data_IF_448464148459
#
_entry.id   IF_448464148459
#
_cell.length_a   1.000
_cell.length_b   1.000
_cell.length_c   1.000
_cell.angle_alpha   90.00
_cell.angle_beta   90.00
_cell.angle_gamma   90.00
#
_symmetry.space_group_name_H-M   'P 1'
#
loop_
_entity.id
_entity.type
_entity.pdbx_description
1 polymer ?
#
# COMPACT_ATOMS: atom_id res chain seq x y z
N UNK A 1 13.55 4.93 16.14
CA UNK A 1 12.72 6.12 15.66
C UNK A 1 12.79 7.15 16.65
N UNK A 2 12.57 8.24 16.32
CA UNK A 2 12.22 9.41 17.11
C UNK A 2 11.23 9.15 18.59
N UNK A 3 11.80 9.50 19.36
CA UNK A 3 11.05 9.88 20.92
C UNK A 3 9.92 10.02 20.68
N UNK A 4 10.11 11.29 19.84
CA UNK A 4 8.57 12.08 20.53
C UNK A 4 7.33 11.93 19.52
N UNK A 5 7.54 10.58 18.70
CA UNK A 5 6.57 9.97 18.05
C UNK A 5 6.20 8.41 18.61
N UNK A 6 6.77 8.49 19.72
CA UNK A 6 6.82 6.98 20.50
C UNK A 6 5.35 7.22 21.39
N UNK A 7 4.67 7.56 21.92
CA UNK A 7 3.26 7.55 22.22
C UNK A 7 2.32 7.63 21.16
N UNK A 8 2.61 7.91 19.79
CA UNK A 8 1.77 7.74 18.43
C UNK A 8 1.72 6.05 18.31
N UNK A 9 2.92 5.63 18.20
CA UNK A 9 3.15 4.35 17.69
C UNK A 9 2.76 3.41 18.52
N UNK A 10 2.61 3.17 20.02
CA UNK A 10 1.71 2.84 20.85
C UNK A 10 0.18 3.28 20.59
N UNK A 11 -0.02 4.22 20.11
CA UNK A 11 -1.86 4.46 19.92
C UNK A 11 -1.78 3.47 19.00
N UNK A 12 -1.01 3.62 17.52
CA UNK A 12 -1.88 2.65 16.52
C UNK A 12 -1.69 1.19 16.66
N UNK A 13 -0.29 1.21 17.97
CA UNK A 13 -0.56 -0.88 18.32
C UNK A 13 -1.52 -1.24 18.80
N UNK A 14 -2.10 -0.14 19.83
CA UNK A 14 -3.86 -0.77 20.91
C UNK A 14 -4.79 -0.48 19.41
N UNK A 15 -4.49 0.15 18.53
CA UNK A 15 -5.74 0.19 17.12
C UNK A 15 -5.63 -0.81 16.75
N UNK A 16 -4.12 -1.49 16.50
CA UNK A 16 -4.17 -2.73 15.61
C UNK A 16 -3.79 -1.98 14.17
N UNK A 17 -3.60 -1.07 14.29
CA UNK A 17 -2.41 -0.45 12.73
C UNK A 17 -1.10 -0.37 12.36
N UNK A 18 -0.67 -0.92 13.67
CA UNK A 18 0.72 -1.06 13.66
C UNK A 18 1.18 -2.53 14.50
N UNK A 19 1.88 -3.21 14.20
CA UNK A 19 2.88 -4.30 14.94
C UNK A 19 4.21 -3.64 14.94
N UNK A 20 4.81 -3.66 16.07
CA UNK A 20 6.30 -3.60 16.73
C UNK A 20 6.93 -5.01 16.70
N UNK A 21 7.93 -4.87 15.86
CA UNK A 21 8.45 -6.39 15.40
C UNK A 21 10.05 -6.69 16.75
N UNK A 22 9.69 -7.96 16.99
CA UNK A 22 10.60 -7.98 18.36
C UNK A 22 11.87 -8.51 18.07
N UNK A 23 12.35 -8.82 16.62
CA UNK A 23 13.43 -9.72 15.81
C UNK A 23 13.63 -9.29 14.15
N UNK A 24 14.91 -8.99 14.08
CA UNK A 24 15.39 -8.36 13.01
C UNK A 24 14.82 -9.79 11.72
N UNK A 25 13.82 -8.77 10.38
CA UNK A 25 13.32 -9.88 9.50
C UNK A 25 11.78 -10.44 9.50
N UNK A 26 11.51 -10.37 10.86
CA UNK A 26 9.89 -10.28 11.53
C UNK A 26 9.10 -9.79 10.41
N UNK A 27 9.10 -8.49 10.21
CA UNK A 27 8.05 -7.50 9.45
C UNK A 27 8.06 -8.58 8.09
N UNK A 28 9.27 -8.67 7.20
CA UNK A 28 9.15 -8.93 6.35
C UNK A 28 8.65 -10.36 6.03
N UNK A 29 8.86 -11.50 7.03
CA UNK A 29 8.30 -12.64 7.15
C UNK A 29 6.90 -12.62 7.25
N UNK A 30 6.11 -11.95 7.79
CA UNK A 30 4.79 -11.36 8.31
C UNK A 30 3.96 -10.75 7.24
N UNK A 31 4.54 -10.06 6.26
CA UNK A 31 4.30 -9.43 5.28
C UNK A 31 4.12 -10.48 4.16
N UNK A 32 4.90 -11.22 4.16
CA UNK A 32 4.83 -12.41 3.19
C UNK A 32 3.89 -13.37 3.35
N UNK A 33 3.71 -13.43 4.58
CA UNK A 33 2.81 -14.57 5.16
C UNK A 33 1.20 -13.58 4.87
N UNK A 34 1.55 -12.83 5.09
CA UNK A 34 -0.03 -11.97 4.87
C UNK A 34 -0.24 -11.72 3.18
N UNK A 35 0.56 -11.74 2.45
CA UNK A 35 0.51 -11.41 0.83
C UNK A 35 0.30 -12.71 0.90
N UNK A 36 0.66 -14.31 0.73
CA UNK A 36 0.69 -15.58 0.46
C UNK A 36 -1.07 -15.55 1.10
N UNK A 37 -1.70 -15.59 1.87
CA UNK A 37 -2.74 -15.53 2.47
C UNK A 37 -3.79 -15.23 1.38
N UNK A 38 -3.77 -13.86 0.76
CA UNK A 38 -4.53 -13.38 0.12
C UNK A 38 -4.37 -13.90 -0.81
N UNK A 39 -3.20 -14.41 -1.29
CA UNK A 39 -2.89 -15.09 -3.08
C UNK A 39 -3.99 -16.61 -2.63
N UNK A 40 -3.44 -17.22 -1.79
CA UNK A 40 -4.04 -18.81 -1.65
C UNK A 40 -5.32 -18.69 -1.38
N UNK A 41 -6.68 -17.64 -1.30
CA UNK A 41 -7.72 -17.16 -0.92
C UNK A 41 -8.28 -16.85 -2.52
N UNK A 42 -6.99 -16.18 -3.39
CA UNK A 42 -7.36 -16.26 -5.16
C UNK A 42 -7.95 -14.94 -5.29
N UNK A 43 -7.52 -13.34 -4.07
CA UNK A 43 -7.64 -12.16 -4.17
C UNK A 43 -7.05 -11.46 -4.15
N UNK A 44 -5.60 -11.95 -4.40
CA UNK A 44 -4.22 -11.08 -5.06
C UNK A 44 -4.28 -11.14 -6.40
N UNK A 45 -4.71 -9.71 -6.53
CA UNK A 45 -4.10 -8.92 -8.17
C UNK A 45 -2.68 -9.00 -8.80
N UNK A 46 -2.01 -8.45 -7.74
CA UNK A 46 -0.75 -7.62 -8.00
C UNK A 46 -0.40 -7.38 -6.87
N UNK A 47 1.23 -7.14 -6.49
CA UNK A 47 1.72 -6.33 -5.64
C UNK A 47 2.84 -5.20 -5.86
N UNK A 48 2.70 -3.88 -5.15
CA UNK A 48 3.57 -2.73 -5.70
C UNK A 48 4.59 -2.97 -4.74
N UNK A 49 6.23 -3.25 -5.19
CA UNK A 49 7.48 -3.03 -4.02
C UNK A 49 7.49 -1.19 -5.30
N UNK A 50 8.07 -0.56 -3.74
CA UNK A 50 8.38 0.66 -4.06
C UNK A 50 10.55 0.10 -4.18
N UNK A 51 11.15 0.43 -5.22
CA UNK A 51 12.26 0.17 -5.38
C UNK A 51 13.73 0.49 -4.56
N UNK A 52 13.25 0.85 -3.74
CA UNK A 52 13.84 1.61 -2.38
C UNK A 52 14.27 1.47 -1.48
N UNK A 53 15.61 0.85 -1.16
CA UNK A 53 16.04 -0.13 0.49
C UNK A 53 16.06 -1.06 0.34
N UNK A 54 14.64 -1.49 0.50
CA UNK A 54 14.10 -3.09 0.80
C UNK A 54 13.48 -3.76 0.36
N UNK A 55 13.38 -3.36 -0.78
CA UNK A 55 12.84 -4.01 -2.07
C UNK A 55 13.20 -5.42 -2.45
N UNK A 56 14.80 -5.50 -2.63
CA UNK A 56 15.42 -6.87 -2.47
C UNK A 56 15.20 -7.85 -1.58
N UNK A 57 14.83 -7.47 -0.32
CA UNK A 57 14.51 -8.10 0.49
C UNK A 57 13.06 -8.86 0.51
N UNK A 58 12.22 -8.13 0.50
CA UNK A 58 10.82 -8.22 0.71
C UNK A 58 10.57 -8.85 -0.66
N UNK A 59 10.82 -9.09 -1.73
CA UNK A 59 10.88 -9.50 -3.25
C UNK A 59 11.24 -10.86 -2.69
N UNK A 60 12.35 -11.27 -2.09
CA UNK A 60 13.06 -12.99 -2.27
C UNK A 60 11.64 -13.16 -0.94
N UNK A 61 11.56 -12.54 -0.03
CA UNK A 61 10.74 -13.59 1.17
C UNK A 61 9.74 -13.12 0.20
N UNK A 62 8.51 -13.06 -0.75
CA UNK A 62 7.35 -13.20 -1.14
C UNK A 62 7.53 -14.60 -2.19
N UNK A 63 8.75 -13.97 -2.74
CA UNK A 63 9.05 -15.77 -3.45
C UNK A 63 9.51 -16.91 -3.39
N UNK A 64 10.06 -16.69 -2.11
CA UNK A 64 10.25 -17.94 -1.15
C UNK A 64 8.69 -18.16 -0.50
N UNK A 65 7.88 -17.25 -0.20
CA UNK A 65 6.62 -17.21 0.38
C UNK A 65 5.79 -17.89 -0.70
N UNK A 66 5.92 -18.12 -2.05
CA UNK A 66 5.51 -19.11 -3.45
C UNK A 66 4.65 -18.24 -4.08
N UNK A 67 4.97 -16.88 -3.69
CA UNK A 67 4.52 -16.11 -4.51
C UNK A 67 4.85 -15.48 -6.01
N UNK A 68 4.18 -16.28 -7.40
CA UNK A 68 4.52 -15.96 -8.16
C UNK A 68 5.66 -14.54 -8.92
N UNK A 69 6.53 -14.23 -9.00
CA UNK A 69 7.13 -12.80 -9.82
C UNK A 69 6.83 -12.02 -11.08
N UNK A 70 5.76 -12.87 -11.57
CA UNK A 70 4.93 -12.32 -12.36
C UNK A 70 3.73 -11.16 -11.96
N UNK A 71 3.06 -11.34 -10.84
CA UNK A 71 2.48 -10.39 -9.90
C UNK A 71 3.09 -9.44 -9.13
N UNK A 72 4.23 -9.76 -9.33
CA UNK A 72 5.19 -8.32 -8.48
C UNK A 72 6.01 -7.59 -8.87
N UNK A 73 5.66 -6.34 -9.06
CA UNK A 73 5.72 -4.97 -9.65
C UNK A 73 6.61 -4.18 -9.18
N UNK A 74 7.79 -3.55 -9.44
CA UNK A 74 8.19 -2.34 -9.06
C UNK A 74 7.48 -1.20 -9.31
N UNK A 75 7.01 -0.46 -8.49
CA UNK A 75 6.21 0.57 -8.37
C UNK A 75 7.53 2.21 -8.39
N UNK A 76 7.81 2.46 -9.55
CA UNK A 76 8.97 3.57 -9.27
C UNK A 76 8.16 4.82 -8.35
N UNK A 77 8.45 5.53 -7.31
CA UNK A 77 8.14 6.62 -6.75
C UNK A 77 8.54 7.89 -7.22
N UNK A 78 8.06 9.08 -6.92
CA UNK A 78 8.56 10.30 -7.29
C UNK A 78 7.60 10.98 -8.39
N UNK A 79 7.97 11.54 -8.93
CA UNK A 79 7.40 11.96 -10.40
C UNK A 79 6.07 11.24 -10.98
N UNK A 80 6.75 9.84 -11.19
CA UNK A 80 5.59 8.84 -11.57
C UNK A 80 4.06 8.86 -11.10
N UNK A 81 4.41 8.72 -9.57
CA UNK A 81 3.12 8.40 -8.80
C UNK A 81 1.82 9.84 -9.30
N UNK A 82 2.30 10.61 -9.90
CA UNK A 82 1.65 12.21 -10.11
C UNK A 82 0.16 12.02 -10.46
N UNK A 83 0.08 10.52 -11.24
CA UNK A 83 -1.02 9.91 -12.06
C UNK A 83 -1.58 9.39 -11.00
N UNK A 84 -1.29 8.89 -9.99
CA UNK A 84 -2.15 8.15 -8.90
C UNK A 84 -2.24 9.20 -8.01
N UNK A 85 -2.02 10.16 -7.62
CA UNK A 85 -2.31 10.98 -6.79
C UNK A 85 -4.28 11.83 -6.96
N UNK A 86 -3.82 11.82 -8.73
CA UNK A 86 -4.91 12.72 -9.19
C UNK A 86 -5.89 11.85 -9.59
N UNK A 87 -6.02 10.50 -9.41
CA UNK A 87 -6.62 9.59 -9.71
C UNK A 87 -7.46 9.61 -7.98
N UNK A 88 -6.47 9.38 -7.20
CA UNK A 88 -7.03 8.74 -5.78
C UNK A 88 -7.90 10.29 -5.54
N UNK A 89 -7.54 11.72 -6.15
CA UNK A 89 -8.32 12.51 -5.26
C UNK A 89 -9.74 12.62 -6.54
N UNK A 90 -9.86 12.06 -7.76
CA UNK A 90 -11.21 12.28 -8.25
C UNK A 90 -11.85 11.04 -7.42
N UNK A 91 -11.25 9.81 -7.56
CA UNK A 91 -12.24 8.48 -6.90
C UNK A 91 -12.62 8.58 -5.70
N UNK A 92 -11.94 9.49 -4.86
CA UNK A 92 -12.59 9.69 -3.31
C UNK A 92 -13.91 11.32 -3.20
N UNK A 93 -13.76 11.89 -4.53
CA UNK A 93 -14.28 12.43 -4.43
C UNK A 93 -15.92 12.30 -5.29
N UNK A 94 -15.45 11.20 -5.87
CA UNK A 94 -16.90 10.36 -6.93
C UNK A 94 -17.26 9.09 -5.92
N UNK A 95 -16.29 9.16 -4.77
CA UNK A 95 -16.85 7.80 -4.22
C UNK A 95 -16.70 6.10 -4.53
N UNK A 96 -15.97 6.74 -5.52
CA UNK A 96 -15.05 5.38 -6.27
C UNK A 96 -13.97 4.71 -5.39
N UNK A 97 -13.43 5.23 -4.35
CA UNK A 97 -12.32 4.86 -3.73
C UNK A 97 -12.81 4.74 -1.57
N UNK A 98 -12.55 4.07 -1.51
CA UNK A 98 -12.80 3.93 0.23
C UNK A 98 -11.55 3.25 0.75
N UNK A 99 -10.73 4.12 1.70
CA UNK A 99 -9.82 3.96 2.84
C UNK A 99 -9.91 3.35 4.32
N UNK A 100 -9.24 3.04 4.76
CA UNK A 100 -9.77 1.75 5.77
C UNK A 100 -9.60 2.92 7.12
N UNK A 101 -9.91 4.12 6.92
CA UNK A 101 -10.90 5.14 7.99
C UNK A 101 -9.85 4.74 9.06
N UNK A 102 -8.65 4.66 9.35
CA UNK A 102 -7.78 4.06 9.98
C UNK A 102 -7.07 5.37 11.13
N UNK A 103 -6.61 5.93 12.45
CA UNK A 103 -5.67 6.76 13.12
C UNK A 103 -4.40 7.19 12.29
N UNK A 104 -4.09 5.92 11.82
CA UNK A 104 -2.88 5.65 11.23
C UNK A 104 -2.89 6.65 9.99
N UNK A 105 -3.84 6.33 8.69
CA UNK A 105 -3.47 6.42 7.60
C UNK A 105 -4.08 8.44 7.52
N UNK A 106 -4.93 8.25 8.56
CA UNK A 106 -5.62 10.12 8.88
C UNK A 106 -4.43 11.04 9.35
N UNK A 107 -3.06 10.37 10.25
CA UNK A 107 -2.37 10.86 10.65
C UNK A 107 -0.86 10.72 9.37
N UNK A 108 -0.93 9.53 8.90
CA UNK A 108 0.00 9.81 7.17
C UNK A 108 -0.48 11.04 6.48
N UNK A 109 -1.30 11.02 6.16
CA UNK A 109 -2.46 11.49 5.31
C UNK A 109 -1.76 13.36 6.01
N UNK A 110 -2.36 14.08 6.98
CA UNK A 110 -1.89 15.22 7.82
C UNK A 110 -0.23 15.10 7.71
N UNK A 111 0.49 14.70 7.47
CA UNK A 111 1.97 15.03 7.43
C UNK A 111 2.49 15.22 6.04
N UNK A 112 1.34 14.62 5.31
CA UNK A 112 2.05 14.56 3.20
C UNK A 112 1.94 15.69 3.59
N UNK A 113 3.36 16.25 2.78
CA UNK A 113 3.43 17.83 1.93
C UNK A 113 3.69 17.32 0.32
N UNK A 114 2.92 18.41 -0.45
CA UNK A 114 2.74 18.58 -1.23
C UNK A 114 3.48 19.65 -2.17
N UNK A 115 4.69 18.82 -3.03
CA UNK A 115 5.61 19.81 -3.56
C UNK A 115 5.45 19.77 -4.88
N UNK A 116 5.22 21.28 -5.74
CA UNK A 116 5.32 21.14 -6.89
C UNK A 116 6.62 20.92 -7.61
N UNK A 117 7.00 20.07 -8.53
CA UNK A 117 8.28 20.38 -9.62
C UNK A 117 7.81 20.22 -10.89
N UNK A 118 8.29 21.32 -11.74
CA UNK A 118 7.99 21.51 -12.70
C UNK A 118 6.35 21.54 -12.75
N UNK A 119 5.75 20.89 -13.94
CA UNK A 119 4.59 20.15 -14.50
C UNK A 119 3.69 19.08 -13.57
N UNK A 120 4.68 18.61 -12.67
CA UNK A 120 4.07 17.77 -11.07
C UNK A 120 4.05 18.05 -10.46
N UNK A 121 3.37 17.00 -9.27
CA UNK A 121 3.13 17.02 -7.64
C UNK A 121 4.00 16.02 -7.74
N UNK A 122 5.04 16.08 -6.16
CA UNK A 122 5.77 15.32 -5.44
C UNK A 122 5.04 15.10 -4.27
N UNK A 123 4.67 14.18 -3.67
CA UNK A 123 4.68 13.55 -2.35
C UNK A 123 5.65 12.84 -1.83
N UNK A 124 7.15 13.16 -0.96
CA UNK A 124 8.58 12.83 -0.65
C UNK A 124 8.65 12.10 0.86
N UNK A 125 9.22 11.35 1.27
CA UNK A 125 9.21 11.29 2.79
C UNK A 125 10.47 12.26 3.12
N UNK A 126 11.18 12.87 2.52
CA UNK A 126 12.14 13.96 2.55
C UNK A 126 11.37 15.15 3.16
N UNK A 127 10.15 15.45 2.31
CA UNK A 127 9.41 16.69 2.80
C UNK A 127 8.69 16.44 4.10
N UNK A 128 7.88 15.15 3.86
CA UNK A 128 6.58 15.25 5.02
C UNK A 128 7.27 14.29 6.35
N UNK A 129 8.73 14.03 6.19
CA UNK A 129 9.23 13.70 7.47
C UNK A 129 9.51 12.10 7.48
N UNK A 130 10.60 12.05 7.96
CA UNK A 130 10.65 10.31 8.04
C UNK A 130 10.11 9.10 8.85
N UNK A 131 10.27 8.35 8.23
CA UNK A 131 8.37 6.81 8.92
C UNK A 131 7.46 7.56 9.39
N UNK A 132 6.50 9.05 8.39
CA UNK A 132 5.50 9.46 8.66
C UNK A 132 4.21 9.08 7.69
N UNK A 133 4.75 8.70 6.28
CA UNK A 133 4.09 8.66 5.33
C UNK A 133 3.74 7.36 4.51
N UNK A 134 4.49 6.53 4.67
CA UNK A 134 4.70 5.28 4.61
C UNK A 134 3.05 4.10 4.30
N UNK A 135 2.12 4.67 5.05
CA UNK A 135 0.97 4.01 4.63
C UNK A 135 0.18 4.77 3.41
N UNK A 136 0.45 5.83 3.12
CA UNK A 136 -0.15 7.35 2.28
C UNK A 136 0.88 6.52 0.85
N UNK A 137 1.67 6.55 1.09
CA UNK A 137 2.60 5.85 -0.29
C UNK A 137 2.41 4.92 -0.78
N UNK A 138 2.60 3.69 0.40
CA UNK A 138 1.52 2.32 -0.01
C UNK A 138 0.35 2.27 -0.70
N UNK A 139 -0.83 3.52 0.11
CA UNK A 139 -2.13 3.59 -1.21
C UNK A 139 -1.59 3.76 -2.00
N UNK A 140 -1.19 4.86 -2.65
CA UNK A 140 -0.69 5.64 -3.69
C UNK A 140 0.31 4.45 -4.94
N UNK A 141 0.85 3.42 -4.44
CA UNK A 141 1.37 2.54 -4.80
C UNK A 141 0.12 1.12 -5.56
N UNK A 142 -0.64 1.08 -4.15
CA UNK A 142 -1.88 0.15 -4.69
C UNK A 142 -2.82 0.55 -5.97
N UNK A 143 -3.15 2.01 -5.90
CA UNK A 143 -3.74 2.57 -6.79
C UNK A 143 -3.04 2.88 -7.87
N UNK A 144 -2.33 3.33 -8.20
CA UNK A 144 -0.76 2.45 -9.34
C UNK A 144 -1.48 1.24 -10.17
N UNK A 145 -1.72 0.34 -9.37
CA UNK A 145 -2.06 -1.27 -10.00
C UNK A 145 -3.31 -0.85 -10.42
N UNK A 146 -4.21 -0.48 -9.23
CA UNK A 146 -5.69 -0.35 -9.77
C UNK A 146 -5.96 0.08 -10.70
N UNK A 147 -5.27 1.49 -11.00
CA UNK A 147 -5.39 1.88 -12.30
C UNK A 147 -5.24 1.15 -13.76
N UNK A 148 -4.63 0.26 -13.79
CA UNK A 148 -4.12 -0.37 -15.20
C UNK A 148 -5.87 -1.39 -15.00
N UNK A 149 -6.60 -0.88 -13.99
CA UNK A 149 -8.17 -1.97 -14.45
C UNK A 149 -7.82 -3.88 -14.01
N UNK A 150 -6.77 -4.10 -12.74
CA UNK A 150 -6.79 -5.65 -13.30
C UNK A 150 -7.71 -6.61 -13.08
N UNK A 151 -7.86 -7.75 -13.83
CA UNK A 151 -9.07 -8.26 -13.96
C UNK A 151 -8.79 -9.07 -12.24
N UNK A 152 -10.13 -9.36 -12.21
CA UNK A 152 -10.82 -10.31 -10.85
C UNK A 152 -10.51 -11.90 -11.34
N UNK A 153 -9.60 -12.23 -10.71
CA UNK A 153 -9.57 -14.17 -11.14
C UNK A 153 -10.65 -14.86 -10.75
N UNK A 154 -11.17 -14.17 -9.74
CA UNK A 154 -12.73 -15.22 -9.77
C UNK A 154 -13.74 -14.14 -9.74
N UNK A 155 -14.46 -14.91 -10.48
CA UNK A 155 -16.26 -14.53 -10.61
C UNK A 155 -16.91 -14.00 -8.70
N UNK A 156 -17.98 -13.54 -9.12
CA UNK A 156 -18.27 -12.85 -7.71
C UNK A 156 -19.24 -13.91 -7.20
N UNK A 157 -19.11 -13.83 -6.22
CA UNK A 157 -20.09 -15.13 -5.44
C UNK A 157 -21.68 -15.11 -5.96
N UNK A 158 -21.64 -13.76 -5.80
CA UNK A 158 -23.22 -13.29 -6.51
C UNK A 158 -23.74 -13.88 -7.93
N UNK A 159 -22.53 -13.81 -8.74
CA UNK A 159 -22.50 -14.35 -10.41
C UNK A 159 -22.84 -15.50 -9.83
N UNK A 160 -21.74 -16.43 -9.29
CA UNK A 160 -21.68 -18.01 -9.11
C UNK A 160 -23.32 -18.33 -9.18
N UNK A 161 -23.87 -17.33 -8.06
CA UNK A 161 -25.00 -17.84 -7.55
C UNK A 161 -26.19 -17.24 -8.16
N UNK A 162 -26.38 -16.66 -9.24
CA UNK A 162 -27.36 -15.97 -10.47
C UNK A 162 -28.25 -15.01 -9.87
N UNK A 163 -27.19 -14.68 -9.08
CA UNK A 163 -27.86 -12.97 -8.97
C UNK A 163 -27.14 -11.87 -9.40
N UNK A 164 -26.24 -11.97 -10.09
CA UNK A 164 -25.88 -10.63 -10.72
C UNK A 164 -24.89 -11.47 -12.43
N UNK A 165 -25.67 -11.06 -13.40
CA UNK A 165 -25.27 -11.39 -14.57
C UNK A 165 -24.16 -10.07 -15.26
N UNK A 166 -22.91 -9.83 -15.60
CA UNK A 166 -22.56 -9.30 -16.24
C UNK A 166 -21.91 -9.13 -17.62
#
# INVERSE_FOLDING_TARGET
RRKSEASKYHGFVSDGDLVIVERPRQDVEELAALCKKVYDAGLLAKIGLDPERTHKVVFKALIDAGIPEDLIIGISQGWKLTGAIAVAELALKDGQLTHADSPMMAWSVGNAKVVPSGNAVLITKQASGTAKIDPLMASLNAITLMATNPEAKRKSVYERRGIRYL
#
